data_IF_809720740243
#
_entry.id   IF_809720740243
#
_cell.length_a   1.000
_cell.length_b   1.000
_cell.length_c   1.000
_cell.angle_alpha   90.00
_cell.angle_beta   90.00
_cell.angle_gamma   90.00
#
_symmetry.space_group_name_H-M   'P 1'
#
loop_
_entity.id
_entity.type
_entity.pdbx_description
1 polymer ?
#
# COMPACT_ATOMS: atom_id res chain seq x y z
N UNK A 1 -22.77 10.52 10.01
CA UNK A 1 -23.05 11.91 10.33
C UNK A 1 -22.19 13.11 10.15
N UNK A 2 -23.06 14.22 9.49
CA UNK A 2 -22.25 15.18 8.84
C UNK A 2 -21.71 16.51 10.16
N UNK A 3 -20.11 15.71 9.58
CA UNK A 3 -19.76 16.85 10.45
C UNK A 3 -19.80 18.55 10.16
N UNK A 4 -19.76 19.26 11.11
CA UNK A 4 -20.50 20.39 11.63
C UNK A 4 -19.12 21.36 10.59
N UNK A 5 -19.43 22.55 9.64
CA UNK A 5 -18.97 23.70 9.13
C UNK A 5 -17.90 24.04 9.69
N UNK A 6 -17.95 24.07 10.99
CA UNK A 6 -16.78 24.70 12.40
C UNK A 6 -15.53 23.63 12.27
N UNK A 7 -15.93 22.49 12.47
CA UNK A 7 -14.68 21.79 11.87
C UNK A 7 -13.98 21.75 10.57
N UNK A 8 -14.13 22.01 10.10
CA UNK A 8 -13.47 22.07 8.48
C UNK A 8 -12.97 23.38 8.43
N UNK A 9 -13.02 24.61 9.02
CA UNK A 9 -12.38 25.84 9.16
C UNK A 9 -11.27 25.43 10.11
N UNK A 10 -10.77 24.77 10.94
CA UNK A 10 -10.11 24.45 12.36
C UNK A 10 -8.46 23.98 10.91
N UNK A 11 -8.69 23.06 10.22
CA UNK A 11 -7.36 22.83 9.62
C UNK A 11 -6.88 23.90 8.24
N UNK A 12 -7.98 24.97 8.22
CA UNK A 12 -7.76 26.06 6.98
C UNK A 12 -7.14 27.25 7.96
N UNK A 13 -7.19 27.36 9.05
CA UNK A 13 -7.11 28.67 9.52
C UNK A 13 -5.96 28.62 10.73
N UNK A 14 -6.23 27.52 11.29
CA UNK A 14 -5.17 26.84 12.70
C UNK A 14 -3.39 27.59 12.23
N UNK A 15 -2.74 27.71 13.13
CA UNK A 15 -1.43 27.25 13.31
C UNK A 15 -0.78 25.87 12.73
N UNK A 16 -0.22 26.37 11.36
CA UNK A 16 0.37 24.93 10.25
C UNK A 16 1.01 24.12 11.32
N UNK A 17 1.90 24.04 12.13
CA UNK A 17 3.30 23.52 12.61
C UNK A 17 2.36 22.42 13.78
N UNK A 18 1.20 22.86 14.85
CA UNK A 18 0.44 22.72 15.57
C UNK A 18 -0.71 21.53 14.69
N UNK A 19 -1.19 21.70 13.99
CA UNK A 19 -1.46 20.59 12.94
C UNK A 19 -1.22 19.96 12.26
N UNK A 20 -0.50 19.91 12.13
CA UNK A 20 0.84 19.03 11.27
C UNK A 20 1.33 17.95 12.12
N UNK A 21 1.77 18.23 13.34
CA UNK A 21 1.96 17.34 14.53
C UNK A 21 0.89 16.47 14.99
N UNK A 22 -0.54 17.31 15.30
CA UNK A 22 -1.29 16.65 15.63
C UNK A 22 -1.86 15.27 14.09
N UNK A 23 -2.19 15.51 13.16
CA UNK A 23 -1.73 14.95 11.97
C UNK A 23 -1.34 13.67 12.01
N UNK A 24 0.06 14.14 12.22
CA UNK A 24 1.29 13.23 11.72
C UNK A 24 1.40 12.39 12.62
N UNK A 25 1.05 12.56 14.13
CA UNK A 25 1.35 11.55 15.27
C UNK A 25 0.17 10.00 15.58
N UNK A 26 -1.14 10.43 14.67
CA UNK A 26 -1.95 9.10 14.82
C UNK A 26 -1.31 8.08 13.35
N UNK A 27 -0.95 8.86 12.13
CA UNK A 27 -0.27 8.08 10.97
C UNK A 27 0.80 7.98 11.30
N UNK A 28 1.86 8.47 12.27
CA UNK A 28 2.80 7.66 12.41
C UNK A 28 3.00 6.31 13.57
N UNK A 29 2.22 6.64 14.41
CA UNK A 29 1.35 5.83 15.12
C UNK A 29 1.09 4.37 14.51
N UNK A 30 0.52 4.53 13.50
CA UNK A 30 -0.13 3.89 12.19
C UNK A 30 0.81 3.00 11.78
N UNK A 31 1.41 3.29 10.88
CA UNK A 31 2.75 3.58 10.69
C UNK A 31 3.93 2.48 11.68
N UNK A 32 3.94 3.24 12.36
CA UNK A 32 4.80 1.84 13.99
C UNK A 32 4.48 0.55 14.09
N UNK A 33 3.09 0.19 14.05
CA UNK A 33 1.98 -0.49 14.82
C UNK A 33 2.50 -1.36 13.14
N UNK A 34 2.41 -1.15 11.83
CA UNK A 34 2.23 -1.36 10.33
C UNK A 34 3.97 -2.28 10.66
N UNK A 35 4.39 -1.27 10.74
CA UNK A 35 6.11 -2.19 10.56
C UNK A 35 6.02 -3.34 12.15
N UNK A 36 5.70 -3.15 13.20
CA UNK A 36 5.74 -4.53 14.34
C UNK A 36 5.09 -5.25 14.05
N UNK A 37 4.13 -5.35 13.06
CA UNK A 37 3.33 -6.40 12.65
C UNK A 37 4.07 -7.24 11.26
N UNK A 38 4.72 -6.54 10.61
CA UNK A 38 5.58 -7.27 9.68
C UNK A 38 6.75 -7.80 10.39
N UNK A 39 7.46 -7.32 11.22
CA UNK A 39 8.39 -7.75 12.37
C UNK A 39 8.14 -8.98 13.05
N UNK A 40 7.03 -8.93 13.38
CA UNK A 40 6.70 -10.26 13.80
C UNK A 40 6.04 -11.59 13.20
N UNK A 41 5.56 -11.09 11.81
CA UNK A 41 5.28 -12.03 11.16
C UNK A 41 6.69 -12.54 10.15
N UNK A 42 7.45 -11.71 10.20
CA UNK A 42 8.70 -12.19 9.97
C UNK A 42 8.97 -13.42 10.93
N UNK A 43 9.09 -12.63 12.17
CA UNK A 43 9.69 -13.64 13.26
C UNK A 43 8.69 -14.97 13.33
N UNK A 44 7.59 -15.20 13.10
CA UNK A 44 6.90 -16.12 13.07
C UNK A 44 7.04 -16.99 12.12
N UNK A 45 7.54 -16.61 10.47
CA UNK A 45 7.74 -17.72 9.53
C UNK A 45 9.05 -17.92 9.51
N UNK A 46 10.27 -17.23 10.35
CA UNK A 46 11.59 -17.71 10.55
C UNK A 46 11.56 -18.72 11.90
N UNK A 47 10.71 -19.03 12.62
CA UNK A 47 10.49 -19.99 13.39
C UNK A 47 9.77 -20.75 13.66
N UNK A 48 8.67 -20.49 12.98
CA UNK A 48 8.03 -21.98 12.78
C UNK A 48 7.44 -22.49 11.54
N UNK A 49 7.42 -21.96 10.11
CA UNK A 49 7.88 -22.72 9.06
C UNK A 49 9.47 -23.03 8.58
N UNK A 50 10.38 -22.06 9.01
CA UNK A 50 11.71 -22.68 8.71
C UNK A 50 12.82 -21.22 7.90
N UNK A 51 13.62 -21.82 7.75
CA UNK A 51 14.80 -20.88 7.18
C UNK A 51 14.60 -20.53 5.42
N UNK A 52 13.66 -22.02 4.84
CA UNK A 52 13.41 -21.67 3.34
C UNK A 52 12.73 -21.32 3.76
N UNK A 53 11.52 -20.61 3.68
CA UNK A 53 10.03 -20.12 3.77
C UNK A 53 10.69 -18.22 4.10
N UNK A 54 11.58 -18.09 5.16
CA UNK A 54 12.02 -16.78 4.98
C UNK A 54 12.64 -16.62 3.94
N UNK A 55 13.74 -16.98 3.40
CA UNK A 55 14.63 -16.96 1.96
C UNK A 55 13.61 -17.18 0.73
N UNK A 56 12.50 -17.62 0.79
CA UNK A 56 11.31 -17.15 -0.17
C UNK A 56 10.79 -15.88 0.01
N UNK A 57 10.31 -15.65 1.43
CA UNK A 57 9.87 -13.94 1.36
C UNK A 57 10.82 -13.27 1.25
N UNK A 58 12.02 -13.24 1.65
CA UNK A 58 13.16 -12.11 1.09
C UNK A 58 13.89 -11.52 -0.01
N UNK A 59 13.67 -13.46 -0.83
CA UNK A 59 13.49 -13.19 -2.49
C UNK A 59 13.02 -12.48 -2.97
N UNK A 60 11.20 -12.42 -2.68
CA UNK A 60 10.45 -12.01 -3.45
C UNK A 60 9.91 -10.52 -2.68
N UNK A 61 11.00 -10.15 -1.76
CA UNK A 61 10.20 -8.80 -1.15
C UNK A 61 10.86 -7.35 -2.24
N UNK A 62 12.00 -7.29 -2.69
CA UNK A 62 12.40 -6.50 -3.15
C UNK A 62 11.50 -6.26 -4.78
N UNK A 63 10.86 -7.60 -5.30
CA UNK A 63 10.26 -7.00 -6.56
C UNK A 63 8.77 -7.00 -6.07
N UNK A 64 8.22 -7.55 -5.05
CA UNK A 64 6.90 -6.65 -4.15
C UNK A 64 6.90 -5.32 -3.76
N UNK A 65 7.90 -4.72 -3.39
CA UNK A 65 8.56 -3.15 -3.18
C UNK A 65 8.34 -2.25 -4.41
N UNK A 66 8.94 -3.02 -5.53
CA UNK A 66 8.94 -2.08 -6.49
C UNK A 66 7.73 -1.71 -7.05
N UNK A 67 7.06 -3.15 -7.41
CA UNK A 67 5.57 -3.01 -8.02
C UNK A 67 4.70 -2.22 -7.02
N UNK A 68 5.19 -2.40 -5.94
CA UNK A 68 3.57 -1.68 -4.52
C UNK A 68 4.20 -0.23 -4.66
N UNK A 69 5.55 0.11 -4.54
CA UNK A 69 6.29 1.33 -4.63
C UNK A 69 5.69 2.58 -6.00
N UNK A 70 5.57 1.75 -7.00
CA UNK A 70 5.09 1.93 -8.04
C UNK A 70 4.02 2.76 -7.81
N UNK A 71 2.86 2.04 -7.38
CA UNK A 71 1.44 2.37 -7.28
C UNK A 71 1.27 3.02 -5.83
N UNK A 72 1.45 2.87 -5.04
CA UNK A 72 1.95 3.96 -3.53
C UNK A 72 2.41 5.48 -4.15
N UNK A 73 3.10 5.25 -5.41
CA UNK A 73 3.50 6.51 -5.82
C UNK A 73 2.53 7.53 -6.57
N UNK A 74 1.38 6.26 -7.25
CA UNK A 74 0.26 7.18 -7.83
C UNK A 74 -0.97 7.33 -7.19
N UNK A 75 -0.75 6.64 -6.25
CA UNK A 75 -2.34 6.78 -4.67
C UNK A 75 -1.58 8.26 -4.25
N UNK A 76 -0.35 8.53 -3.78
CA UNK A 76 0.16 9.34 -3.12
C UNK A 76 0.04 10.85 -4.33
N UNK A 77 0.43 10.53 -5.39
CA UNK A 77 0.06 11.65 -6.49
C UNK A 77 -1.65 12.40 -6.35
N UNK A 78 -2.51 11.28 -6.81
CA UNK A 78 -4.08 11.27 -6.68
C UNK A 78 -4.44 11.96 -4.99
N UNK A 79 -3.96 11.29 -4.13
CA UNK A 79 -3.94 12.72 -2.84
C UNK A 79 -3.46 13.85 -2.84
N UNK A 80 -2.11 14.31 -3.83
CA UNK A 80 -2.12 15.75 -3.83
C UNK A 80 -3.07 16.43 -4.29
N UNK A 81 -3.65 15.92 -5.30
CA UNK A 81 -4.72 16.68 -6.17
C UNK A 81 -6.02 16.70 -5.37
N UNK A 82 -6.30 15.70 -4.65
CA UNK A 82 -7.78 15.65 -3.88
C UNK A 82 -7.40 16.74 -3.06
N UNK A 83 -6.08 16.98 -2.14
CA UNK A 83 -5.76 17.53 -0.99
C UNK A 83 -6.13 19.15 -1.65
N UNK A 84 -5.69 19.63 -2.48
CA UNK A 84 -5.54 21.13 -3.96
C UNK A 84 -7.31 20.97 -3.62
N UNK A 85 -7.86 20.49 -4.55
CA UNK A 85 -9.17 21.22 -4.43
C UNK A 85 -10.24 20.69 -3.28
N UNK A 86 -9.80 20.16 -2.30
CA UNK A 86 -10.33 20.36 -0.64
C UNK A 86 -10.11 21.53 -0.67
N UNK A 87 -8.71 21.94 -0.26
CA UNK A 87 -8.01 23.60 0.19
C UNK A 87 -9.06 24.40 -0.52
N UNK A 88 -8.98 24.56 -1.93
CA UNK A 88 -9.88 25.42 -2.78
C UNK A 88 -11.24 25.37 -2.70
N UNK A 89 -12.49 24.54 -1.80
CA UNK A 89 -13.28 24.28 -1.23
C UNK A 89 -14.36 23.76 -2.74
N UNK A 90 -13.84 23.43 -3.28
CA UNK A 90 -14.44 22.64 -4.80
C UNK A 90 -14.93 21.18 -3.86
N UNK A 91 -15.61 21.42 -3.79
CA UNK A 91 -16.32 19.65 -3.65
C UNK A 91 -16.99 18.71 -4.03
N UNK A 92 -17.16 19.33 -5.40
CA UNK A 92 -17.67 18.33 -6.59
C UNK A 92 -16.52 17.89 -6.95
N UNK A 93 -15.44 18.92 -6.96
CA UNK A 93 -14.06 17.75 -7.92
C UNK A 93 -13.56 17.35 -6.89
N UNK A 94 -13.33 17.64 -6.26
CA UNK A 94 -13.05 16.26 -5.09
C UNK A 94 -13.98 15.18 -4.67
N UNK A 95 -15.26 14.83 -5.07
CA UNK A 95 -15.87 13.96 -5.06
C UNK A 95 -15.86 12.99 -6.23
N UNK A 96 -15.60 14.02 -7.46
CA UNK A 96 -15.08 13.39 -8.54
C UNK A 96 -13.97 12.60 -8.87
N UNK A 97 -12.58 13.31 -8.18
CA UNK A 97 -11.58 13.00 -7.71
C UNK A 97 -11.25 11.31 -6.93
N UNK A 98 -12.03 11.48 -6.08
CA UNK A 98 -11.97 10.27 -5.62
C UNK A 98 -12.45 8.92 -5.84
N UNK A 99 -13.92 9.35 -6.21
CA UNK A 99 -14.21 8.06 -7.50
C UNK A 99 -13.76 7.43 -8.14
N UNK A 100 -12.84 8.52 -8.92
CA UNK A 100 -11.60 8.36 -10.15
C UNK A 100 -10.65 7.57 -9.30
N UNK A 101 -10.45 7.98 -8.31
CA UNK A 101 -8.76 7.48 -7.48
C UNK A 101 -9.06 5.99 -6.98
N UNK A 102 -10.93 5.93 -6.96
CA UNK A 102 -11.15 4.26 -6.26
C UNK A 102 -11.18 3.37 -7.70
N UNK A 103 -11.90 3.91 -8.52
CA UNK A 103 -12.23 3.04 -10.02
C UNK A 103 -10.37 2.73 -10.44
N UNK A 104 -9.54 3.75 -10.01
CA UNK A 104 -8.14 3.52 -10.75
C UNK A 104 -7.44 2.54 -9.76
N UNK A 105 -7.83 2.44 -8.82
CA UNK A 105 -7.05 1.40 -7.33
C UNK A 105 -7.94 0.16 -7.63
N UNK A 106 -8.91 0.00 -8.13
CA UNK A 106 -9.60 -1.22 -8.33
C UNK A 106 -9.14 -1.86 -9.77
N UNK A 107 -8.93 -0.90 -10.85
CA UNK A 107 -8.66 -1.36 -11.92
C UNK A 107 -6.88 -2.05 -11.87
N UNK A 108 -6.06 -0.82 -11.15
CA UNK A 108 -4.77 -1.29 -10.75
C UNK A 108 -4.35 -2.60 -9.99
N UNK A 109 -5.27 -2.90 -9.07
CA UNK A 109 -5.06 -3.77 -8.21
C UNK A 109 -5.15 -4.92 -9.01
N UNK A 110 -5.85 -5.08 -9.55
CA UNK A 110 -7.14 -6.30 -10.62
C UNK A 110 -5.99 -6.82 -11.96
N UNK A 111 -4.83 -5.47 -12.20
CA UNK A 111 -4.25 -5.41 -13.99
C UNK A 111 -2.91 -5.98 -12.55
N UNK A 112 -2.48 -5.51 -11.32
CA UNK A 112 -1.09 -6.17 -10.74
C UNK A 112 -1.96 -7.52 -10.02
N UNK A 113 -2.74 -8.05 -9.94
CA UNK A 113 -3.03 -9.55 -9.52
C UNK A 113 -2.61 -10.23 -10.60
N UNK A 114 -3.57 -9.96 -11.58
CA UNK A 114 -3.54 -11.13 -13.17
C UNK A 114 -1.97 -10.85 -13.43
N UNK A 115 -1.16 -9.67 -13.62
CA UNK A 115 0.31 -9.77 -14.43
C UNK A 115 1.06 -10.33 -13.16
N UNK A 116 1.08 -10.21 -11.79
CA UNK A 116 1.50 -10.86 -10.71
C UNK A 116 1.28 -12.25 -10.75
N UNK A 117 -0.05 -12.70 -11.02
CA UNK A 117 -0.29 -14.43 -11.03
C UNK A 117 1.01 -15.26 -12.54
N UNK A 118 0.84 -14.18 -13.40
CA UNK A 118 1.25 -14.59 -14.44
C UNK A 118 2.85 -15.02 -14.59
N UNK A 119 3.40 -13.63 -13.78
CA UNK A 119 4.97 -13.52 -14.30
C UNK A 119 5.75 -14.11 -12.89
N UNK A 120 5.10 -14.04 -11.72
CA UNK A 120 5.39 -14.82 -10.53
C UNK A 120 6.50 -15.57 -10.52
N UNK A 121 6.46 -16.68 -11.45
CA UNK A 121 7.64 -17.94 -11.50
C UNK A 121 8.49 -17.74 -12.52
N UNK A 122 8.24 -16.88 -13.84
CA UNK A 122 9.05 -15.89 -14.66
C UNK A 122 10.26 -15.37 -14.27
N UNK A 123 9.56 -14.10 -13.27
CA UNK A 123 10.72 -12.89 -12.52
C UNK A 123 11.23 -13.82 -11.44
N UNK A 124 10.91 -14.70 -10.49
CA UNK A 124 11.58 -15.51 -9.83
C UNK A 124 13.10 -16.07 -10.41
N UNK A 125 12.54 -17.03 -11.87
CA UNK A 125 13.81 -17.67 -12.57
C UNK A 125 14.77 -16.24 -12.67
N UNK A 126 14.19 -15.37 -12.82
CA UNK A 126 15.44 -14.48 -13.81
C UNK A 126 16.32 -13.73 -12.58
N UNK A 127 15.77 -13.77 -11.10
CA UNK A 127 16.01 -13.34 -10.17
C UNK A 127 17.25 -13.84 -9.80
N UNK A 128 17.45 -15.48 -10.43
CA UNK A 128 18.51 -16.69 -10.43
C UNK A 128 18.03 -17.42 -8.82
N UNK A 129 16.33 -17.39 -8.42
CA UNK A 129 16.30 -17.99 -7.21
C UNK A 129 15.96 -19.32 -7.13
N UNK A 130 17.20 -20.18 -6.21
CA UNK A 130 17.39 -21.22 -5.95
C UNK A 130 15.91 -22.16 -6.21
N UNK A 131 16.40 -23.21 -6.95
CA UNK A 131 15.25 -24.40 -7.37
C UNK A 131 14.61 -24.78 -5.98
N UNK A 132 15.19 -25.15 -5.05
CA UNK A 132 14.53 -25.39 -3.86
C UNK A 132 13.20 -24.46 -3.02
N UNK A 133 13.99 -23.02 -3.39
CA UNK A 133 12.19 -22.08 -2.66
C UNK A 133 11.45 -21.44 -3.61
N UNK A 134 11.95 -21.76 -5.10
CA UNK A 134 10.97 -21.06 -6.20
C UNK A 134 9.65 -21.59 -6.32
N UNK A 135 9.36 -23.18 -5.38
CA UNK A 135 8.10 -23.44 -5.09
C UNK A 135 7.33 -22.67 -4.20
N UNK A 136 7.84 -22.01 -3.57
CA UNK A 136 7.33 -21.86 -1.60
C UNK A 136 7.17 -20.09 -2.21
N UNK A 137 8.26 -19.95 -2.70
CA UNK A 137 8.29 -17.74 -3.37
C UNK A 137 7.39 -17.46 -4.14
N UNK A 138 7.01 -18.47 -5.13
CA UNK A 138 5.84 -18.68 -6.19
C UNK A 138 4.49 -18.39 -5.53
N UNK A 139 4.38 -19.46 -5.17
CA UNK A 139 3.07 -19.81 -3.98
C UNK A 139 2.74 -18.21 -3.21
N UNK A 140 3.95 -17.75 -2.35
CA UNK A 140 3.85 -16.87 -1.66
C UNK A 140 3.24 -15.10 -2.63
N UNK A 141 4.33 -15.51 -3.47
CA UNK A 141 3.79 -13.84 -4.48
C UNK A 141 2.26 -14.22 -4.93
N UNK A 142 1.85 -15.37 -5.18
CA UNK A 142 0.89 -16.14 -6.11
C UNK A 142 -0.77 -15.26 -4.94
N UNK A 143 -0.25 -15.53 -3.58
CA UNK A 143 -1.06 -15.52 -2.37
C UNK A 143 -1.46 -13.73 -2.18
N UNK A 144 0.18 -13.34 -2.51
CA UNK A 144 0.21 -11.91 -1.78
C UNK A 144 -0.48 -10.55 -2.85
N UNK A 145 -0.21 -11.58 -4.61
CA UNK A 145 -0.99 -10.81 -5.57
C UNK A 145 -2.63 -10.70 -5.55
N UNK A 146 -3.47 -11.75 -5.03
CA UNK A 146 -4.65 -11.99 -4.83
C UNK A 146 -4.99 -10.68 -3.69
N UNK A 147 -4.17 -10.09 -2.80
CA UNK A 147 -4.48 -9.00 -1.79
C UNK A 147 -4.41 -7.89 -2.34
N UNK A 148 -3.99 -7.63 -3.55
CA UNK A 148 -3.69 -6.36 -4.22
C UNK A 148 -4.48 -5.78 -4.30
N UNK A 149 -5.96 -5.87 -4.87
CA UNK A 149 -6.78 -4.95 -4.77
C UNK A 149 -7.39 -4.36 -3.13
N UNK A 150 -7.67 -4.92 -2.51
CA UNK A 150 -7.93 -4.33 -1.16
C UNK A 150 -6.75 -3.65 -0.86
N UNK A 151 -5.46 -3.67 -1.08
CA UNK A 151 -4.18 -3.16 -0.84
C UNK A 151 -4.34 -2.25 -1.39
N UNK A 152 -4.89 -1.89 -3.02
CA UNK A 152 -4.68 -0.77 -3.51
C UNK A 152 -5.87 0.43 -2.66
N UNK A 153 -6.76 -0.05 -2.58
CA UNK A 153 -8.15 0.39 -2.09
C UNK A 153 -7.88 1.14 -0.56
N UNK A 154 -6.86 0.28 0.39
CA UNK A 154 -6.23 1.08 1.54
C UNK A 154 -5.64 2.04 1.19
N UNK A 155 -4.69 1.99 0.07
CA UNK A 155 -3.98 3.12 0.10
C UNK A 155 -4.20 4.10 -0.63
#
# INVERSE_FOLDING_TARGET
MARTPEQNNAIITGSIPRQLLLFFFPIWLGTMFQQLYNTVDTLIVGNFVGTQALAAVGATSSFVQLLVGLFVGLCSGAGVIIAQSFGAGDYDEVNRQMHTALALAIAGGAALTVIGLLISRPVLRLMQTPDEIVGMASEYLQIYFLGMIPQMIYN
#
